data_IF_756441544681
#
_entry.id   IF_756441544681
#
_cell.length_a   1.000
_cell.length_b   1.000
_cell.length_c   1.000
_cell.angle_alpha   90.00
_cell.angle_beta   90.00
_cell.angle_gamma   90.00
#
_symmetry.space_group_name_H-M   'P 1'
#
loop_
_entity.id
_entity.type
_entity.pdbx_description
1 polymer ?
#
# COMPACT_ATOMS: atom_id res chain seq x y z
N UNK A 1 3.08 30.98 1.20
CA UNK A 1 2.80 30.32 2.61
C UNK A 1 1.58 29.73 2.54
N UNK A 2 -0.01 30.24 2.15
CA UNK A 2 -1.18 29.57 1.84
C UNK A 2 -0.87 28.47 1.17
N UNK A 3 -0.30 28.02 0.05
CA UNK A 3 0.07 27.03 -0.64
C UNK A 3 0.79 26.06 -0.21
N UNK A 4 1.56 26.06 1.15
CA UNK A 4 1.58 24.84 1.79
C UNK A 4 1.26 24.62 2.72
N UNK A 5 0.59 25.35 3.56
CA UNK A 5 -0.85 24.44 4.30
C UNK A 5 -1.67 23.84 4.13
N UNK A 6 -2.35 24.66 3.04
CA UNK A 6 -3.58 23.61 2.08
C UNK A 6 -2.62 21.72 1.62
N UNK A 7 -1.89 22.02 1.42
CA UNK A 7 -0.91 20.76 1.08
C UNK A 7 -0.34 19.86 2.26
N UNK A 8 -0.42 20.63 3.17
CA UNK A 8 0.01 19.55 4.39
C UNK A 8 -1.03 19.23 4.90
N UNK A 9 -2.75 19.97 4.69
CA UNK A 9 -4.04 19.11 5.13
C UNK A 9 -4.45 18.48 4.57
N UNK A 10 -3.73 18.17 2.98
CA UNK A 10 -4.40 17.01 1.64
C UNK A 10 -3.19 15.71 2.41
N UNK A 11 -2.16 16.01 2.66
CA UNK A 11 -1.42 15.23 3.46
C UNK A 11 -1.89 14.52 4.10
N UNK A 12 -2.54 14.70 5.31
CA UNK A 12 -2.84 14.52 6.40
C UNK A 12 -4.21 13.79 6.21
N UNK A 13 -5.16 14.58 5.61
CA UNK A 13 -6.25 13.46 4.77
C UNK A 13 -6.01 12.18 4.26
N UNK A 14 -4.94 12.39 3.46
CA UNK A 14 -4.58 10.88 2.86
C UNK A 14 -3.85 10.05 3.49
N UNK A 15 -3.06 10.56 4.55
CA UNK A 15 -2.55 9.12 5.66
C UNK A 15 -3.94 8.68 6.12
N UNK A 16 -4.66 10.39 6.71
CA UNK A 16 -6.01 9.26 7.62
C UNK A 16 -7.09 8.43 6.63
N UNK A 17 -7.07 8.42 5.46
CA UNK A 17 -7.57 7.48 4.39
C UNK A 17 -7.21 6.13 4.28
N UNK A 18 -5.87 5.99 4.57
CA UNK A 18 -4.83 4.90 4.20
C UNK A 18 -4.75 4.26 2.71
N UNK A 19 -4.09 5.11 2.33
CA UNK A 19 -3.93 4.76 0.54
C UNK A 19 -3.03 3.81 0.12
N UNK A 20 -2.86 2.76 -0.54
CA UNK A 20 -2.17 1.02 -0.39
C UNK A 20 -1.33 1.51 -1.59
N UNK A 21 -2.39 1.95 -3.31
CA UNK A 21 -1.52 2.47 -4.05
C UNK A 21 -2.09 3.85 -5.41
N UNK A 22 -1.60 4.26 -6.01
CA UNK A 22 -2.74 5.12 -7.21
C UNK A 22 -2.16 4.51 -8.43
N UNK A 23 -2.86 4.25 -9.09
CA UNK A 23 -2.87 3.87 -10.23
C UNK A 23 -3.34 5.30 -11.62
N UNK A 24 -1.79 5.55 -12.00
CA UNK A 24 -2.66 6.96 -13.45
C UNK A 24 -2.59 6.18 -14.40
N UNK A 25 -4.07 6.51 -15.36
CA UNK A 25 -4.04 6.18 -16.66
C UNK A 25 -4.42 7.44 -17.33
N UNK A 26 -3.34 7.44 -18.08
CA UNK A 26 -3.34 8.98 -18.93
C UNK A 26 -3.72 8.27 -20.80
N UNK A 27 -4.68 8.92 -21.62
CA UNK A 27 -5.09 8.90 -22.69
C UNK A 27 -5.61 10.04 -23.10
N UNK A 28 -5.26 10.38 -24.59
CA UNK A 28 -5.96 11.44 -25.11
C UNK A 28 -6.28 12.82 -24.40
N UNK A 29 -5.61 12.81 -23.83
CA UNK A 29 -6.23 14.71 -22.74
C UNK A 29 -7.21 14.38 -21.94
N UNK A 30 -7.17 13.05 -21.47
CA UNK A 30 -7.57 12.42 -19.91
C UNK A 30 -6.88 12.19 -19.32
N UNK A 31 -6.67 11.94 -18.01
CA UNK A 31 -6.38 11.78 -16.96
C UNK A 31 -7.18 11.17 -16.17
N UNK A 32 -7.24 9.45 -15.71
CA UNK A 32 -8.12 8.79 -15.06
C UNK A 32 -6.88 8.25 -14.00
N UNK A 33 -7.52 8.41 -12.50
CA UNK A 33 -6.63 7.94 -10.99
C UNK A 33 -7.65 7.01 -10.28
N UNK A 34 -6.91 5.67 -10.26
CA UNK A 34 -7.18 5.29 -9.20
C UNK A 34 -6.69 5.37 -8.38
N UNK A 35 -7.29 4.88 -6.96
CA UNK A 35 -6.90 5.31 -5.10
C UNK A 35 -7.53 4.17 -5.03
N UNK A 36 -6.43 3.39 -4.36
CA UNK A 36 -6.85 2.35 -3.67
C UNK A 36 -6.53 2.73 -2.21
N UNK A 37 -7.80 2.68 -1.45
CA UNK A 37 -7.45 3.37 0.28
C UNK A 37 -8.55 2.09 1.20
N UNK A 38 -7.96 2.17 2.13
CA UNK A 38 -8.44 1.35 2.85
C UNK A 38 -10.00 2.04 3.35
N UNK A 39 -10.04 3.23 3.68
CA UNK A 39 -11.32 4.04 3.98
C UNK A 39 -11.60 5.26 2.85
N UNK A 40 -12.55 4.66 1.62
CA UNK A 40 -13.28 5.90 0.43
C UNK A 40 -13.65 6.73 0.79
N UNK A 41 -14.53 6.80 2.09
CA UNK A 41 -15.74 7.47 2.91
C UNK A 41 -14.76 8.98 2.99
N UNK A 42 -13.37 8.98 3.69
CA UNK A 42 -12.67 10.09 4.20
C UNK A 42 -12.21 10.35 2.74
N UNK A 43 -11.50 9.79 1.87
CA UNK A 43 -11.44 10.25 1.01
C UNK A 43 -11.99 10.93 0.03
N UNK A 44 -13.54 10.37 0.18
CA UNK A 44 -14.53 11.28 -0.86
C UNK A 44 -15.08 12.35 -0.06
N UNK A 45 -15.36 12.33 1.49
CA UNK A 45 -15.71 13.48 2.32
C UNK A 45 -17.26 13.89 2.20
N UNK A 46 -17.16 14.57 3.02
CA UNK A 46 -18.91 15.15 2.98
C UNK A 46 -19.58 15.46 1.74
N UNK A 47 -20.50 14.47 1.41
CA UNK A 47 -20.92 14.96 -0.18
C UNK A 47 -20.35 15.06 -1.38
N UNK A 48 -19.16 14.29 -1.64
CA UNK A 48 -17.79 14.30 -2.29
C UNK A 48 -16.86 15.78 -2.54
N UNK A 49 -17.40 16.74 -1.52
CA UNK A 49 -16.63 18.06 -1.43
C UNK A 49 -15.08 17.71 -1.49
N UNK A 50 -14.69 16.49 -0.95
CA UNK A 50 -13.20 16.54 -0.95
C UNK A 50 -12.61 16.25 -2.40
N UNK A 51 -13.32 14.78 -2.74
CA UNK A 51 -12.68 14.53 -4.09
C UNK A 51 -13.19 15.78 -5.03
N UNK A 52 -14.13 16.83 -5.13
CA UNK A 52 -13.90 17.77 -5.74
C UNK A 52 -13.13 18.50 -6.12
N UNK A 53 -12.58 18.80 -4.68
CA UNK A 53 -11.49 20.20 -4.83
C UNK A 53 -10.09 19.25 -4.99
N UNK A 54 -9.60 17.89 -5.04
CA UNK A 54 -8.75 17.36 -5.64
C UNK A 54 -8.25 16.89 -6.85
N UNK A 55 -9.70 16.74 -7.48
CA UNK A 55 -10.21 17.07 -8.94
C UNK A 55 -9.52 18.40 -9.33
N UNK A 56 -9.55 19.33 -9.00
CA UNK A 56 -9.36 20.65 -9.80
C UNK A 56 -8.08 21.08 -9.55
N UNK A 57 -7.50 20.73 -8.23
CA UNK A 57 -6.66 20.79 -8.06
C UNK A 57 -5.46 20.28 -8.70
N UNK A 58 -5.48 19.51 -9.19
CA UNK A 58 -4.89 17.99 -10.36
C UNK A 58 -4.99 19.25 -11.39
N UNK A 59 -6.09 19.34 -11.92
CA UNK A 59 -7.03 19.94 -13.26
C UNK A 59 -6.13 21.21 -13.71
N UNK A 60 -5.64 22.21 -12.11
CA UNK A 60 -4.54 23.36 -12.26
C UNK A 60 -3.49 22.60 -12.49
N UNK A 61 -2.91 21.54 -12.20
CA UNK A 61 -1.50 21.31 -12.82
C UNK A 61 -0.98 20.41 -13.86
N UNK A 62 -2.43 19.41 -14.12
CA UNK A 62 -2.17 19.11 -14.98
C UNK A 62 -2.80 19.73 -16.92
N UNK A 63 -3.79 20.90 -16.84
CA UNK A 63 -4.13 21.54 -17.70
C UNK A 63 -5.18 20.15 -18.82
N UNK A 64 -5.33 19.21 -17.96
CA UNK A 64 -6.40 18.06 -18.32
C UNK A 64 -7.82 17.79 -17.90
N UNK A 65 -8.68 17.10 -18.13
CA UNK A 65 -9.41 16.50 -17.77
C UNK A 65 -9.10 14.98 -16.75
N UNK A 66 -9.61 15.14 -15.71
CA UNK A 66 -9.07 14.34 -14.81
C UNK A 66 -10.41 14.01 -13.73
N UNK A 67 -10.42 12.37 -13.93
CA UNK A 67 -11.06 11.27 -13.01
C UNK A 67 -10.42 10.21 -11.73
N UNK A 68 -11.08 11.19 -10.74
CA UNK A 68 -10.66 10.29 -9.37
C UNK A 68 -11.90 9.11 -9.13
N UNK A 69 -11.58 7.92 -9.38
CA UNK A 69 -11.79 6.68 -9.23
C UNK A 69 -11.24 6.02 -7.65
N UNK A 70 -11.95 6.27 -6.48
CA UNK A 70 -11.47 5.82 -5.34
C UNK A 70 -12.11 3.75 -4.94
N UNK A 71 -11.20 3.42 -4.96
CA UNK A 71 -11.78 1.61 -4.76
C UNK A 71 -10.89 1.72 -3.27
N UNK A 72 -11.80 0.51 -2.94
CA UNK A 72 -11.72 0.13 -1.55
C UNK A 72 -10.95 -0.79 -1.47
N UNK A 73 -10.06 -1.10 -0.88
CA UNK A 73 -9.14 -2.33 -1.08
C UNK A 73 -10.13 -3.56 0.56
N UNK A 74 -9.98 -4.95 -0.06
CA UNK A 74 -10.87 -5.68 0.52
C UNK A 74 -10.29 -5.65 1.82
N UNK A 75 -9.09 -6.19 1.91
CA UNK A 75 -8.62 -6.64 2.83
C UNK A 75 -7.32 -6.00 3.83
N UNK A 76 -7.58 -4.51 3.72
CA UNK A 76 -6.35 -3.56 4.38
C UNK A 76 -5.43 -3.93 5.45
N UNK A 77 -5.41 -5.41 6.18
CA UNK A 77 -4.71 -6.00 7.04
C UNK A 77 -3.60 -7.35 6.29
N UNK A 78 -3.64 -7.21 5.06
CA UNK A 78 -3.03 -8.33 4.31
C UNK A 78 -2.58 -7.27 3.52
N UNK A 79 -2.83 -6.00 3.21
CA UNK A 79 -1.76 -5.21 2.55
C UNK A 79 -0.47 -4.24 2.79
N UNK A 80 0.64 -4.59 2.41
CA UNK A 80 1.83 -4.39 3.05
C UNK A 80 1.74 -3.21 3.38
N UNK A 81 1.79 -1.76 2.50
CA UNK A 81 1.70 -0.40 2.77
C UNK A 81 0.74 -0.01 3.85
N UNK A 82 -0.77 -0.60 3.75
CA UNK A 82 -1.69 -0.19 5.03
C UNK A 82 -0.88 -0.63 6.22
N UNK A 83 -0.46 -1.70 6.31
CA UNK A 83 0.27 -2.57 7.84
C UNK A 83 1.54 -1.87 7.98
N UNK A 84 2.50 -1.02 7.07
CA UNK A 84 3.45 -0.58 7.24
C UNK A 84 3.16 1.20 8.24
N UNK A 85 2.00 1.52 7.28
CA UNK A 85 1.64 2.90 7.42
C UNK A 85 0.45 2.63 8.95
N UNK A 86 -0.04 1.70 9.20
CA UNK A 86 -0.38 1.16 10.64
C UNK A 86 0.79 1.28 12.01
N UNK A 87 1.60 0.96 11.66
CA UNK A 87 2.84 0.69 12.38
C UNK A 87 3.38 1.92 12.84
N UNK A 88 3.73 2.49 11.86
CA UNK A 88 4.18 3.71 11.99
C UNK A 88 3.47 4.85 12.77
N UNK A 89 2.43 5.09 12.52
CA UNK A 89 1.29 5.88 12.98
C UNK A 89 1.17 4.96 14.52
N UNK A 90 1.30 3.99 14.73
CA UNK A 90 1.34 3.83 16.46
C UNK A 90 2.34 3.89 17.36
N UNK A 91 4.24 4.08 16.57
CA UNK A 91 5.18 4.59 16.55
C UNK A 91 5.07 6.04 16.84
N UNK A 92 4.44 6.88 16.33
CA UNK A 92 4.44 8.51 16.38
C UNK A 92 3.67 8.72 17.50
N UNK A 93 2.64 7.78 17.70
CA UNK A 93 1.72 7.93 18.85
C UNK A 93 2.56 6.70 20.62
N UNK A 94 3.55 6.92 20.52
CA UNK A 94 4.57 6.36 21.26
C UNK A 94 4.59 4.89 21.90
N UNK A 95 3.59 4.37 20.89
CA UNK A 95 3.03 2.22 21.70
C UNK A 95 4.66 1.99 21.57
N UNK A 96 5.10 1.04 22.30
CA UNK A 96 6.20 0.42 22.09
C UNK A 96 6.12 -0.48 20.75
N UNK A 97 7.45 -0.59 20.11
CA UNK A 97 7.53 -1.08 18.58
C UNK A 97 7.08 -2.35 19.02
N UNK A 98 7.66 -3.52 19.44
CA UNK A 98 7.54 -5.04 19.82
C UNK A 98 5.35 -4.94 20.11
N UNK A 99 5.03 -4.57 21.02
CA UNK A 99 4.03 -4.66 20.75
C UNK A 99 3.07 -4.12 19.17
N UNK A 100 3.85 -2.95 18.86
CA UNK A 100 3.21 -2.24 17.67
C UNK A 100 2.65 -4.34 16.13
N UNK A 101 4.15 -4.16 16.28
CA UNK A 101 4.60 -5.43 15.44
C UNK A 101 3.97 -6.81 16.16
N UNK A 102 3.76 -7.22 17.00
CA UNK A 102 3.15 -8.42 17.19
C UNK A 102 1.57 -8.13 16.61
N UNK A 103 1.03 -7.11 17.22
CA UNK A 103 -0.23 -6.83 17.20
C UNK A 103 -0.34 -7.04 15.43
N UNK A 104 0.05 -6.27 14.87
CA UNK A 104 -0.14 -5.99 13.30
C UNK A 104 0.59 -7.57 12.83
N UNK A 105 1.25 -8.53 13.00
CA UNK A 105 1.49 -9.88 12.59
C UNK A 105 0.25 -10.41 13.03
N UNK A 106 -0.01 -10.46 14.36
CA UNK A 106 -1.38 -11.82 14.36
C UNK A 106 -2.56 -10.99 13.53
N UNK A 107 -2.86 -9.94 13.30
CA UNK A 107 -4.02 -9.82 12.47
C UNK A 107 -3.70 -9.43 11.20
N UNK A 108 -3.00 -9.68 10.78
CA UNK A 108 -2.13 -10.08 9.06
C UNK A 108 -2.33 -11.70 8.69
N UNK A 109 -1.89 -12.32 9.91
CA UNK A 109 -1.97 -14.08 9.94
C UNK A 109 -3.49 -14.32 9.72
N UNK A 110 -4.47 -13.49 10.80
CA UNK A 110 -5.89 -13.93 11.02
C UNK A 110 -6.93 -13.56 9.94
N UNK A 111 -6.11 -12.66 8.96
CA UNK A 111 -6.73 -12.32 7.89
C UNK A 111 -5.97 -12.93 6.65
N UNK A 112 -5.74 -14.31 6.73
CA UNK A 112 -5.25 -15.61 5.78
C UNK A 112 -4.22 -14.89 5.20
N UNK A 113 -3.12 -14.49 5.39
CA UNK A 113 -1.61 -14.10 5.34
C UNK A 113 -1.28 -15.23 5.20
N UNK A 114 -0.31 -15.99 4.66
CA UNK A 114 0.07 -17.40 4.32
C UNK A 114 1.93 -16.84 5.36
N UNK A 115 2.18 -15.92 5.46
CA UNK A 115 3.73 -15.52 6.20
C UNK A 115 3.96 -13.54 6.14
N UNK A 116 4.75 -13.40 7.10
CA UNK A 116 4.76 -11.99 7.22
C UNK A 116 5.86 -11.86 7.97
N UNK A 117 7.02 -10.62 7.56
CA UNK A 117 7.70 -10.44 8.09
C UNK A 117 7.86 -8.97 7.80
N UNK A 118 7.90 -8.29 9.25
CA UNK A 118 8.47 -6.36 9.70
C UNK A 118 9.72 -6.42 10.47
N UNK A 119 10.21 -4.94 9.83
CA UNK A 119 11.47 -4.81 10.11
C UNK A 119 11.16 -3.67 10.40
N UNK A 120 11.60 -3.13 11.65
CA UNK A 120 11.71 -1.78 12.23
C UNK A 120 13.50 -1.38 12.34
N UNK A 121 13.45 -0.06 11.74
CA UNK A 121 15.17 0.49 12.25
C UNK A 121 15.49 1.69 12.18
N UNK A 122 16.18 2.10 13.34
CA UNK A 122 16.05 3.52 13.92
C UNK A 122 16.62 3.39 15.09
N UNK A 123 16.14 4.81 15.95
CA UNK A 123 16.41 5.04 17.48
C UNK A 123 15.34 4.13 18.05
N UNK A 124 15.09 2.77 17.63
CA UNK A 124 13.95 2.09 18.84
C UNK A 124 13.35 2.64 20.48
N UNK A 125 12.59 2.79 20.99
CA UNK A 125 12.19 3.25 22.05
C UNK A 125 12.90 4.27 22.72
N UNK A 126 13.50 5.05 21.94
CA UNK A 126 14.40 6.32 22.07
C UNK A 126 15.67 5.97 22.96
N UNK A 127 16.28 4.75 22.36
CA UNK A 127 17.82 4.17 22.23
C UNK A 127 18.62 5.34 21.52
N UNK A 128 19.77 5.57 22.37
CA UNK A 128 20.92 7.32 21.28
C UNK A 128 21.56 5.96 20.14
N UNK A 129 21.84 4.28 20.00
CA UNK A 129 22.39 4.01 18.96
C UNK A 129 21.11 3.08 18.49
N UNK A 130 20.90 3.87 17.30
CA UNK A 130 20.06 3.53 16.13
C UNK A 130 20.18 1.58 16.06
N UNK A 131 19.49 0.98 15.88
CA UNK A 131 19.43 -0.31 16.04
C UNK A 131 18.61 -0.97 14.67
N UNK A 132 18.09 -2.50 14.15
CA UNK A 132 17.46 -2.89 13.42
C UNK A 132 16.47 -4.12 14.34
N UNK A 133 15.06 -4.52 14.88
CA UNK A 133 14.62 -5.76 14.76
C UNK A 133 13.56 -6.23 13.61
N UNK A 134 13.60 -7.41 13.92
CA UNK A 134 12.35 -7.56 12.69
C UNK A 134 12.49 -8.78 13.95
N UNK A 135 10.81 -9.10 13.36
CA UNK A 135 9.98 -10.27 13.61
C UNK A 135 9.48 -11.10 12.13
N UNK A 136 9.24 -11.90 12.21
CA UNK A 136 8.63 -13.16 10.94
C UNK A 136 7.90 -13.92 11.71
N UNK A 137 6.84 -14.13 10.76
CA UNK A 137 5.84 -15.31 11.30
C UNK A 137 5.48 -16.19 10.15
N UNK A 138 5.24 -17.16 9.71
CA UNK A 138 4.96 -17.84 9.04
C UNK A 138 6.12 -18.41 7.56
N UNK A 139 5.63 -18.29 6.68
CA UNK A 139 6.41 -18.78 5.19
C UNK A 139 6.83 -17.13 4.56
N UNK A 140 7.71 -16.91 4.31
CA UNK A 140 8.03 -15.76 3.82
C UNK A 140 8.78 -15.72 2.77
N UNK A 141 8.73 -16.62 1.39
CA UNK A 141 10.15 -17.18 0.27
C UNK A 141 10.55 -16.18 -0.45
N UNK A 142 11.31 -15.22 -0.24
CA UNK A 142 11.88 -13.59 -0.86
C UNK A 142 12.77 -14.58 -2.18
N UNK A 143 13.17 -15.67 -1.96
CA UNK A 143 14.10 -16.34 -3.39
C UNK A 143 12.93 -17.06 -4.43
N UNK A 144 11.71 -17.09 -4.46
CA UNK A 144 10.91 -17.53 -5.33
C UNK A 144 10.21 -16.60 -6.10
N UNK A 145 10.39 -17.03 -7.33
CA UNK A 145 9.46 -15.89 -8.26
C UNK A 145 8.48 -16.17 -8.39
N UNK A 146 7.53 -17.46 -8.44
CA UNK A 146 6.19 -17.22 -8.19
C UNK A 146 5.46 -17.01 -7.13
N UNK A 147 6.35 -16.83 -6.34
CA UNK A 147 5.88 -16.18 -5.27
C UNK A 147 5.24 -14.62 -4.85
N UNK A 148 3.50 -14.73 -4.55
CA UNK A 148 3.12 -13.44 -4.25
C UNK A 148 3.10 -12.62 -3.20
N UNK A 149 4.24 -11.68 -3.00
CA UNK A 149 4.78 -10.99 -2.01
C UNK A 149 4.87 -9.46 -2.27
N UNK A 150 3.67 -9.20 -1.38
CA UNK A 150 3.66 -7.86 -0.98
C UNK A 150 4.25 -6.92 -0.41
N UNK A 151 4.96 -5.52 -0.82
CA UNK A 151 6.15 -4.60 -0.29
C UNK A 151 5.75 -3.38 0.00
N UNK A 152 5.90 -2.89 1.56
CA UNK A 152 5.42 -1.68 2.04
C UNK A 152 6.56 -0.99 3.04
N UNK A 153 6.82 0.54 2.66
CA UNK A 153 7.70 0.95 3.23
C UNK A 153 7.03 2.42 3.79
N UNK A 154 7.37 2.50 5.09
CA UNK A 154 6.75 4.01 5.76
C UNK A 154 7.76 4.55 6.74
N UNK A 155 8.21 5.97 6.20
CA UNK A 155 8.87 6.50 7.85
C UNK A 155 8.06 6.79 8.85
N UNK A 156 8.55 6.49 10.33
CA UNK A 156 7.62 6.89 11.37
C UNK A 156 8.48 8.08 12.06
N UNK A 157 7.75 9.33 11.80
CA UNK A 157 8.49 10.78 12.56
C UNK A 157 8.13 10.46 13.71
N UNK A 158 9.60 10.52 15.06
CA UNK A 158 9.09 10.27 16.51
C UNK A 158 10.29 11.70 16.72
N UNK A 159 10.04 11.98 18.20
CA UNK A 159 11.01 13.17 18.81
C UNK A 159 12.72 12.94 19.14
N UNK A 160 12.55 11.67 18.64
CA UNK A 160 13.96 10.77 18.40
C UNK A 160 14.40 10.98 17.12
N UNK A 161 13.82 10.88 16.30
CA UNK A 161 13.74 10.74 15.04
C UNK A 161 13.25 10.03 14.15
N UNK A 162 13.96 9.68 12.92
CA UNK A 162 12.83 8.78 11.82
C UNK A 162 13.32 7.68 11.92
N UNK A 163 12.23 6.33 11.96
CA UNK A 163 11.78 4.75 12.32
C UNK A 163 11.62 4.14 11.18
N UNK A 164 12.54 3.68 10.22
CA UNK A 164 11.63 2.96 9.22
C UNK A 164 10.83 1.78 9.34
N UNK A 165 10.08 1.98 9.03
CA UNK A 165 9.43 0.08 8.95
C UNK A 165 9.26 -0.54 7.62
N UNK A 166 9.60 -1.48 7.65
CA UNK A 166 9.56 -2.31 6.21
C UNK A 166 8.66 -3.85 6.55
N UNK A 167 7.82 -4.37 5.70
CA UNK A 167 6.87 -4.76 5.74
C UNK A 167 6.98 -5.96 4.64
N UNK A 168 6.84 -7.12 4.35
CA UNK A 168 6.88 -8.33 3.74
C UNK A 168 5.35 -8.74 4.03
N UNK A 169 4.48 -9.38 2.95
CA UNK A 169 3.53 -10.16 3.45
C UNK A 169 3.21 -11.00 1.82
N UNK A 170 3.85 -12.88 2.36
CA UNK A 170 3.56 -13.38 1.04
C UNK A 170 2.08 -13.49 1.68
N UNK A 171 1.03 -13.75 0.26
CA UNK A 171 -0.27 -14.08 0.30
C UNK A 171 -0.54 -14.98 -0.44
N UNK A 172 0.32 -16.04 -1.55
CA UNK A 172 0.36 -17.17 -1.94
C UNK A 172 1.69 -17.22 -3.13
N UNK A 173 1.10 -18.28 -3.66
CA UNK A 173 1.96 -18.51 -4.71
C UNK A 173 0.78 -17.91 -6.14
N UNK A 174 1.35 -17.51 -7.36
CA UNK A 174 0.87 -17.37 -8.31
C UNK A 174 0.84 -18.54 -9.43
N UNK A 175 0.27 -19.86 -9.63
CA UNK A 175 0.41 -20.86 -10.35
C UNK A 175 -0.47 -20.14 -11.46
N UNK A 176 0.17 -20.23 -12.58
CA UNK A 176 -0.57 -20.28 -14.27
C UNK A 176 -1.79 -21.18 -14.11
N UNK A 177 -2.81 -21.08 -14.36
CA UNK A 177 -4.10 -22.54 -14.06
C UNK A 177 -4.06 -22.63 -15.66
N UNK A 178 -3.66 -24.05 -15.69
CA UNK A 178 -3.95 -25.12 -16.58
C UNK A 178 -4.26 -24.28 -17.62
N UNK A 179 -5.45 -24.24 -17.74
CA UNK A 179 -6.49 -23.49 -18.96
C UNK A 179 -6.32 -22.26 -19.35
N UNK A 180 -4.92 -21.46 -19.12
CA UNK A 180 -4.59 -20.64 -19.66
C UNK A 180 -3.62 -21.37 -20.77
N UNK A 181 -2.74 -22.13 -19.92
CA UNK A 181 -1.92 -23.21 -20.85
C UNK A 181 -2.28 -24.20 -21.95
N UNK A 182 -3.16 -24.24 -21.72
CA UNK A 182 -4.39 -25.23 -23.35
C UNK A 182 -4.61 -24.13 -24.40
N UNK A 183 -5.62 -23.03 -23.72
CA UNK A 183 -5.77 -21.68 -24.32
C UNK A 183 -4.16 -21.20 -25.56
N UNK A 184 -3.05 -21.36 -24.69
CA UNK A 184 -2.13 -20.70 -25.76
C UNK A 184 -1.97 -22.38 -26.48
N UNK A 185 -1.84 -23.19 -25.79
CA UNK A 185 -1.44 -24.65 -26.94
C UNK A 185 -2.42 -24.67 -27.93
N UNK A 186 -3.54 -24.46 -27.97
CA UNK A 186 -4.50 -24.30 -28.68
C UNK A 186 -4.58 -23.46 -29.74
N UNK A 187 -4.11 -21.87 -29.51
CA UNK A 187 -3.96 -21.19 -30.34
C UNK A 187 -2.43 -21.36 -31.01
N UNK A 188 -1.65 -21.60 -30.34
CA UNK A 188 -0.26 -22.41 -31.25
C UNK A 188 -0.48 -22.77 -32.59
N UNK A 189 -1.26 -24.03 -32.03
CA UNK A 189 -1.88 -25.51 -33.16
C UNK A 189 -2.51 -24.79 -34.01
N UNK A 190 -3.43 -23.52 -33.79
CA UNK A 190 -4.52 -22.90 -34.98
C UNK A 190 -3.55 -22.09 -35.83
N UNK A 191 -2.20 -21.42 -35.09
CA UNK A 191 -1.32 -20.75 -36.03
C UNK A 191 -0.37 -21.77 -36.80
N UNK A 192 -0.56 -22.79 -36.41
CA UNK A 192 0.04 -23.81 -37.47
C UNK A 192 -0.37 -24.57 -38.96
N UNK A 193 -1.73 -24.47 -38.37
CA UNK A 193 -2.07 -25.22 -39.33
C UNK A 193 -2.87 -24.21 -40.20
N UNK A 194 -2.32 -23.14 -40.40
CA UNK A 194 -2.86 -21.92 -41.44
C UNK A 194 -1.89 -21.55 -42.24
N UNK A 195 -0.92 -22.18 -42.37
CA UNK A 195 1.09 -22.21 -42.86
C UNK A 195 0.63 -23.59 -43.72
#
# INVERSE_FOLDING_TARGET
>A
DVLCDESLAWAEQLKQAGVSSIEIARSSGRIRIKIFTARPGVLIGRRGSEIDKLRDEIRKITKSEVFIDPKEVSSPQTDAQLVAESIANQLERRIHFRRAMKKAMIAAMDKGAQGIKIQCKGRLGGSEIARREQYKDGKVPLGTFRADIDYGFTEAFTTYGAIGVKTWIYKGEILLKKEEQERNETAKIRCVALV
#
